data_IF_412285245152
#
_entry.id   IF_412285245152
#
_cell.length_a   1.000
_cell.length_b   1.000
_cell.length_c   1.000
_cell.angle_alpha   90.00
_cell.angle_beta   90.00
_cell.angle_gamma   90.00
#
_symmetry.space_group_name_H-M   'P 1'
#
loop_
_entity.id
_entity.type
_entity.pdbx_description
1 polymer ?
#
# COMPACT_ATOMS: atom_id res chain seq x y z
N UNK A 1 11.13 7.57 -0.80
CA UNK A 1 10.15 6.67 -1.34
C UNK A 1 8.95 7.38 -1.48
N UNK A 2 8.09 6.88 -2.10
CA UNK A 2 6.59 7.57 -2.76
C UNK A 2 5.38 6.99 -1.81
N UNK A 3 4.37 7.87 -1.43
CA UNK A 3 3.59 7.74 -0.54
C UNK A 3 2.16 6.61 -1.73
N UNK A 4 2.04 5.66 -0.73
CA UNK A 4 1.17 5.02 -1.60
C UNK A 4 -0.38 5.77 -1.83
N UNK A 5 -0.78 6.34 -1.28
CA UNK A 5 -2.20 7.18 -1.35
C UNK A 5 -1.60 8.58 -2.31
N UNK A 6 -0.85 9.54 -2.44
CA UNK A 6 -0.36 10.52 -2.37
C UNK A 6 0.24 11.05 -3.01
N UNK A 7 0.83 9.98 -3.82
CA UNK A 7 2.26 10.03 -4.27
C UNK A 7 3.34 10.87 -4.25
N UNK A 8 3.23 12.00 -3.24
CA UNK A 8 4.20 12.84 -2.03
C UNK A 8 5.64 12.18 -2.30
N UNK A 9 6.94 12.37 -2.38
CA UNK A 9 8.12 11.90 -1.89
C UNK A 9 7.93 12.04 -0.20
N UNK A 10 8.46 10.64 0.44
CA UNK A 10 8.30 10.03 1.68
C UNK A 10 9.98 10.50 2.15
N UNK A 11 10.49 10.88 3.25
CA UNK A 11 11.92 11.25 3.69
C UNK A 11 11.38 9.76 4.62
N UNK A 12 12.76 8.84 4.43
CA UNK A 12 13.45 7.53 4.90
C UNK A 12 13.17 8.01 6.69
N UNK A 13 11.92 7.00 7.35
CA UNK A 13 11.77 7.57 9.14
C UNK A 13 10.44 8.26 8.91
N UNK A 14 9.96 8.76 8.08
CA UNK A 14 8.59 9.76 8.37
C UNK A 14 7.41 8.53 7.63
N UNK A 15 6.60 8.56 8.36
CA UNK A 15 4.83 7.70 7.88
C UNK A 15 5.48 6.43 8.13
N UNK A 16 4.28 5.89 7.94
CA UNK A 16 4.13 3.93 8.39
C UNK A 16 4.55 3.26 7.32
N UNK A 17 5.61 2.32 7.13
CA UNK A 17 5.96 1.53 6.35
C UNK A 17 5.63 0.07 6.69
N UNK A 18 5.04 -0.47 5.44
CA UNK A 18 4.41 -2.06 5.38
C UNK A 18 4.94 -2.73 4.32
N UNK A 19 4.68 -3.66 4.55
CA UNK A 19 5.25 -4.42 3.04
C UNK A 19 5.96 -3.63 1.52
N UNK A 20 6.84 -2.88 2.52
CA UNK A 20 7.48 -2.22 1.35
C UNK A 20 7.01 -1.15 0.66
N UNK A 21 6.10 -1.07 1.18
CA UNK A 21 5.00 0.49 0.74
C UNK A 21 4.98 1.38 2.14
N UNK A 22 4.96 2.79 1.62
CA UNK A 22 4.82 3.92 3.09
C UNK A 22 3.79 4.94 2.40
N UNK A 23 3.28 5.26 3.77
CA UNK A 23 2.02 5.92 3.84
C UNK A 23 2.62 7.40 4.41
N UNK A 24 2.57 8.44 4.63
CA UNK A 24 3.37 9.68 4.97
C UNK A 24 2.20 10.10 6.03
N UNK A 25 2.92 10.78 6.78
CA UNK A 25 2.48 10.94 7.94
C UNK A 25 0.55 11.60 8.00
N UNK A 26 0.81 12.52 6.89
CA UNK A 26 -0.26 13.67 6.53
C UNK A 26 -1.52 12.69 5.86
N UNK A 27 -1.02 11.51 5.07
CA UNK A 27 -2.09 10.31 4.41
C UNK A 27 -2.70 9.87 5.87
N UNK A 28 -1.68 9.07 7.00
CA UNK A 28 -1.76 8.61 7.72
C UNK A 28 -2.56 9.33 9.35
N UNK A 29 -2.65 10.05 9.21
CA UNK A 29 -3.37 11.18 10.65
C UNK A 29 -4.73 11.11 9.54
N UNK A 30 -4.78 11.49 8.05
CA UNK A 30 -5.95 11.56 7.14
C UNK A 30 -7.15 10.02 7.70
N UNK A 31 -6.28 9.07 7.35
CA UNK A 31 -6.79 8.01 6.78
C UNK A 31 -7.90 7.35 8.72
N UNK A 32 -6.60 7.93 9.93
CA UNK A 32 -7.13 7.59 11.18
C UNK A 32 -7.96 8.70 11.95
N UNK A 33 -8.68 9.62 10.84
CA UNK A 33 -9.99 10.55 11.11
C UNK A 33 -10.61 10.79 9.63
N UNK A 34 -10.59 9.77 8.96
CA UNK A 34 -11.97 9.69 7.81
C UNK A 34 -13.07 8.27 8.40
N UNK A 35 -14.04 8.68 7.98
CA UNK A 35 -15.27 7.54 8.56
C UNK A 35 -15.35 6.80 7.13
N UNK A 36 -15.69 5.52 6.82
CA UNK A 36 -16.31 4.94 6.11
C UNK A 36 -16.87 5.60 4.87
N UNK A 37 -17.76 6.23 5.35
CA UNK A 37 -18.53 7.07 4.89
C UNK A 37 -18.21 8.38 3.88
N UNK A 38 -17.59 8.67 4.61
CA UNK A 38 -16.31 9.66 3.33
C UNK A 38 -15.98 9.09 2.34
N UNK A 39 -16.05 10.07 1.00
CA UNK A 39 -15.85 9.67 -0.28
C UNK A 39 -14.26 9.70 -0.24
N UNK A 40 -13.45 10.16 0.41
CA UNK A 40 -11.39 10.59 0.19
C UNK A 40 -11.37 8.70 1.17
N UNK A 41 -11.89 8.20 1.70
CA UNK A 41 -12.01 6.88 2.17
C UNK A 41 -11.81 5.75 1.24
N UNK A 42 -12.83 5.80 0.02
CA UNK A 42 -12.05 5.28 -1.34
C UNK A 42 -10.85 5.38 -1.88
N UNK A 43 -10.29 6.38 -1.67
CA UNK A 43 -8.80 6.72 -2.25
C UNK A 43 -8.19 5.77 -1.32
N UNK A 44 -7.96 5.86 -0.58
CA UNK A 44 -7.43 5.32 0.44
C UNK A 44 -7.99 3.00 0.11
N UNK A 45 -8.70 2.81 0.44
CA UNK A 45 -9.18 1.58 0.08
C UNK A 45 -8.71 1.16 -1.40
N UNK A 46 -8.56 2.04 -2.77
CA UNK A 46 -8.32 1.62 -3.68
C UNK A 46 -6.75 1.66 -3.54
N UNK A 47 -5.86 2.35 -3.42
CA UNK A 47 -4.44 2.62 -2.80
C UNK A 47 -4.18 0.94 -1.87
N UNK A 48 -4.88 0.75 -1.27
CA UNK A 48 -4.27 -0.93 -0.32
C UNK A 48 -4.87 -2.19 -1.38
N UNK A 49 -5.95 -2.09 -1.79
CA UNK A 49 -6.83 -2.95 -2.63
C UNK A 49 -5.52 -3.15 -4.08
N UNK A 50 -4.12 -2.20 -4.50
CA UNK A 50 -3.67 -2.12 -5.65
C UNK A 50 -2.24 -2.47 -4.73
N UNK A 51 -2.13 -2.58 -3.35
CA UNK A 51 -0.91 -2.47 -2.92
C UNK A 51 -0.86 -4.46 -3.06
N UNK A 52 -2.50 -5.05 -2.22
CA UNK A 52 -2.86 -6.22 -2.19
C UNK A 52 -2.38 -6.87 -3.25
N UNK A 53 -3.21 -6.47 -4.25
CA UNK A 53 -2.98 -6.88 -5.59
C UNK A 53 -1.47 -7.64 -6.21
N UNK A 54 -0.60 -6.80 -5.79
CA UNK A 54 0.46 -6.78 -6.45
C UNK A 54 1.54 -7.89 -5.50
N UNK A 55 1.05 -7.54 -4.80
CA UNK A 55 1.59 -8.95 -3.38
C UNK A 55 0.78 -10.12 -3.36
N UNK A 56 -0.20 -10.09 -3.98
CA UNK A 56 -0.89 -11.44 -4.07
C UNK A 56 -0.30 -11.90 -5.95
N UNK A 57 0.52 -11.38 -6.73
CA UNK A 57 0.70 -11.46 -7.69
C UNK A 57 2.10 -12.27 -7.70
N UNK A 58 2.86 -10.83 -6.80
CA UNK A 58 4.05 -11.30 -6.59
C UNK A 58 4.50 -12.95 -6.05
N UNK A 59 3.53 -13.16 -4.75
CA UNK A 59 3.31 -14.40 -4.23
C UNK A 59 2.83 -15.44 -5.27
N UNK A 60 2.34 -15.42 -6.34
CA UNK A 60 1.92 -16.46 -7.43
C UNK A 60 2.66 -16.80 -7.84
N UNK A 61 3.60 -16.40 -8.76
CA UNK A 61 4.68 -16.15 -9.65
C UNK A 61 5.95 -16.39 -8.85
N UNK A 62 6.53 -16.57 -7.49
CA UNK A 62 7.10 -16.79 -6.52
C UNK A 62 6.32 -18.42 -6.67
N UNK A 63 5.41 -18.96 -6.59
CA UNK A 63 4.47 -20.34 -6.32
C UNK A 63 4.94 -20.78 -7.30
N UNK A 64 5.03 -20.46 -8.86
CA UNK A 64 5.59 -21.14 -10.14
C UNK A 64 6.52 -21.25 -10.13
N UNK A 65 7.67 -20.56 -9.87
CA UNK A 65 8.86 -20.30 -9.90
C UNK A 65 9.48 -21.77 -9.18
N UNK A 66 8.89 -22.10 -8.01
CA UNK A 66 9.30 -22.82 -7.16
C UNK A 66 8.85 -24.66 -7.47
N UNK A 67 7.45 -24.55 -8.12
CA UNK A 67 6.62 -25.57 -8.93
C UNK A 67 7.78 -25.79 -10.09
N UNK A 68 8.51 -25.20 -10.97
CA UNK A 68 9.08 -25.66 -12.06
C UNK A 68 10.51 -26.45 -11.72
N UNK A 69 10.67 -27.00 -10.41
CA UNK A 69 12.01 -27.70 -10.33
C UNK A 69 11.79 -28.98 -9.43
N UNK A 70 10.80 -29.61 -10.24
CA UNK A 70 10.56 -31.11 -9.92
C UNK A 70 10.38 -31.59 -11.27
#
# INVERSE_FOLDING_TARGET
>A
MECLVCRSFVLKGDGLEFWGATICDQCEDRLMTLTVDQPEYDGFVRALRALWQRRFQAFRDRRFEDGEHM
#
